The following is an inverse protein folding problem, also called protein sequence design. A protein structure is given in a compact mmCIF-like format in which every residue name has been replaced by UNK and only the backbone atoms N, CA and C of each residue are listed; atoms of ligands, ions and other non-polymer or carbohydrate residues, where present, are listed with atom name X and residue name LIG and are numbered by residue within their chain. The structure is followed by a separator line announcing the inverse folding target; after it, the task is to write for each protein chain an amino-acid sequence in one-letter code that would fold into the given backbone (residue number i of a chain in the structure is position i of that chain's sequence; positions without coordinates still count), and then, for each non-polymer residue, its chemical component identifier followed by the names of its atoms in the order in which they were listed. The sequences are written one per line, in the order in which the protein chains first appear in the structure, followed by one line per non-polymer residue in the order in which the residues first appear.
data_IF_522711774558
#
_entry.id   IF_522711774558
#
_cell.length_a   1.000
_cell.length_b   1.000
_cell.length_c   1.000
_cell.angle_alpha   90.00
_cell.angle_beta   90.00
_cell.angle_gamma   90.00
#
_symmetry.space_group_name_H-M   'P 1'
#
loop_
_entity.id
_entity.type
_entity.pdbx_description
1 polymer ?
#
# COMPACT_ATOMS: atom_id res chain seq x y z
N UNK A 1 -5.60 12.13 14.34
CA UNK A 1 -5.43 10.16 14.40
C UNK A 1 -4.47 10.55 12.89
N UNK A 2 -3.79 9.86 12.81
CA UNK A 2 -2.61 9.32 12.35
C UNK A 2 -2.85 8.19 11.04
N UNK A 3 -2.23 8.60 9.63
CA UNK A 3 -2.63 6.93 8.75
C UNK A 3 -0.93 7.16 8.48
N UNK A 4 -0.39 6.22 7.92
CA UNK A 4 0.62 5.96 7.58
C UNK A 4 0.97 5.03 6.15
N UNK A 5 1.51 6.02 5.59
CA UNK A 5 1.29 5.34 3.78
C UNK A 5 3.16 5.26 3.78
N UNK A 6 3.26 4.12 3.29
CA UNK A 6 4.73 3.81 2.53
C UNK A 6 5.01 4.68 1.15
N UNK A 7 6.15 5.23 1.02
CA UNK A 7 6.20 5.30 -0.30
C UNK A 7 5.99 4.27 -1.28
N UNK A 8 7.11 3.52 -1.35
CA UNK A 8 7.86 2.56 -1.84
C UNK A 8 6.49 2.12 -2.00
N UNK A 9 6.22 1.06 -3.50
CA UNK A 9 4.87 0.60 -3.71
C UNK A 9 3.34 1.26 -3.81
N UNK A 10 3.10 2.38 -3.14
CA UNK A 10 1.79 2.89 -2.91
C UNK A 10 1.90 3.94 -3.63
N UNK A 11 3.02 5.41 -3.46
CA UNK A 11 2.97 6.29 -3.95
C UNK A 11 4.07 6.21 -5.83
N UNK A 12 5.10 5.49 -5.10
CA UNK A 12 5.87 5.38 -6.13
C UNK A 12 6.72 3.97 -6.47
N UNK A 13 6.56 3.53 -7.99
CA UNK A 13 7.21 2.37 -8.52
C UNK A 13 8.90 2.25 -7.71
N UNK A 14 8.73 1.22 -7.12
CA UNK A 14 9.99 0.60 -6.58
C UNK A 14 11.38 0.84 -7.44
N UNK A 15 11.29 0.24 -8.77
CA UNK A 15 11.90 -0.26 -10.16
C UNK A 15 12.19 1.10 -10.69
N UNK A 16 11.41 2.00 -10.96
CA UNK A 16 11.48 2.76 -11.96
C UNK A 16 11.26 4.05 -11.10
N UNK A 17 10.70 4.32 -10.47
CA UNK A 17 10.66 5.79 -9.47
C UNK A 17 9.72 6.69 -9.98
N UNK A 18 8.83 6.07 -10.91
CA UNK A 18 7.31 6.44 -11.38
C UNK A 18 6.48 6.37 -10.46
N UNK A 19 6.08 7.44 -10.59
CA UNK A 19 4.00 7.75 -9.55
C UNK A 19 3.43 6.76 -9.88
N UNK A 20 2.48 6.04 -8.87
CA UNK A 20 1.19 5.54 -8.77
C UNK A 20 -0.03 6.45 -9.07
N UNK A 21 -0.14 6.17 -10.16
CA UNK A 21 -1.86 7.24 -10.08
C UNK A 21 -2.54 7.01 -9.26
N UNK A 22 -2.93 5.70 -9.04
CA UNK A 22 -3.86 5.44 -7.79
C UNK A 22 -3.29 5.47 -6.55
N UNK A 23 -1.80 5.62 -6.33
CA UNK A 23 -2.05 5.50 -4.62
C UNK A 23 -1.81 7.02 -4.81
N UNK A 24 -1.18 7.63 -5.58
CA UNK A 24 -1.20 9.15 -5.90
C UNK A 24 -2.69 10.20 -5.24
N UNK A 25 -3.75 9.04 -5.93
CA UNK A 25 -5.20 10.00 -5.69
C UNK A 25 -5.88 9.35 -4.58
N UNK A 26 -5.26 8.43 -3.84
CA UNK A 26 -5.42 7.79 -2.34
C UNK A 26 -4.78 8.73 -1.39
N UNK A 27 -3.60 9.09 -1.59
CA UNK A 27 -2.91 10.04 -0.73
C UNK A 27 -3.94 11.26 -0.68
N UNK A 28 -3.82 11.88 -1.71
CA UNK A 28 -5.03 13.09 -1.38
C UNK A 28 -5.96 12.91 -1.11
N UNK A 29 -7.26 11.90 -0.90
CA UNK A 29 -8.06 11.65 -0.64
C UNK A 29 -7.66 11.51 1.35
N UNK A 30 -6.96 10.44 1.07
CA UNK A 30 -6.89 10.82 2.82
C UNK A 30 -6.07 11.89 3.33
N UNK A 31 -5.73 12.91 2.74
CA UNK A 31 -5.29 14.04 3.16
C UNK A 31 -5.97 14.97 3.44
N UNK A 32 -7.05 15.21 2.78
CA UNK A 32 -8.34 16.21 2.94
C UNK A 32 -8.41 15.86 4.52
N UNK A 33 -8.90 14.62 5.05
CA UNK A 33 -9.42 14.67 6.53
C UNK A 33 -8.34 13.89 7.77
N UNK A 34 -7.35 13.63 7.50
CA UNK A 34 -6.50 12.85 8.29
C UNK A 34 -4.85 13.49 7.90
N UNK A 35 -4.19 13.52 9.26
CA UNK A 35 -2.59 13.52 9.00
C UNK A 35 -2.35 11.91 8.36
N UNK A 36 -1.19 12.31 7.52
CA UNK A 36 -0.81 11.41 6.64
C UNK A 36 0.50 11.31 6.91
N UNK A 37 1.38 10.20 7.36
CA UNK A 37 3.06 10.41 7.29
C UNK A 37 3.48 9.76 6.35
N UNK A 38 4.48 9.86 5.32
CA UNK A 38 5.23 9.34 4.63
C UNK A 38 6.11 8.23 4.98
N UNK A 39 6.19 7.08 5.15
CA UNK A 39 6.92 6.55 5.52
C UNK A 39 8.27 6.03 4.17
N UNK A 40 9.70 6.01 4.37
CA UNK A 40 10.49 5.98 3.45
C UNK A 40 11.80 5.68 4.02
N UNK A 41 12.74 4.53 3.29
CA UNK A 41 14.49 4.69 3.74
C UNK A 41 14.69 5.36 3.86
N UNK A 42 15.08 6.47 2.83
CA UNK A 42 15.80 7.86 2.75
C UNK A 42 14.95 8.88 2.60
N UNK A 43 15.00 9.62 3.98
CA UNK A 43 13.45 10.50 3.92
C UNK A 43 14.26 11.85 3.20
N UNK A 44 15.29 11.93 2.87
CA UNK A 44 15.89 13.55 1.78
C UNK A 44 15.62 13.38 0.62
N UNK A 45 15.75 11.95 0.04
CA UNK A 45 15.34 11.72 -1.23
C UNK A 45 13.78 11.60 -1.69
N UNK A 46 12.91 10.70 -0.45
CA UNK A 46 11.89 10.96 -0.37
C UNK A 46 11.04 12.29 -0.38
N UNK A 47 11.69 13.33 -0.01
CA UNK A 47 11.13 14.50 0.12
C UNK A 47 11.50 15.56 -1.43
N UNK A 48 13.03 15.14 -1.73
CA UNK A 48 12.61 15.59 -3.22
C UNK A 48 12.03 14.75 -4.29
N UNK A 49 11.41 13.53 -3.93
CA UNK A 49 10.96 12.94 -5.12
C UNK A 49 9.20 13.47 -4.81
N UNK A 50 8.71 13.59 -3.68
CA UNK A 50 7.62 14.01 -3.50
C UNK A 50 7.23 15.41 -3.98
N UNK A 51 8.46 16.54 -3.63
CA UNK A 51 8.50 17.77 -4.11
C UNK A 51 8.56 18.00 -5.57
N UNK A 52 9.19 17.08 -6.37
CA UNK A 52 8.92 16.87 -8.33
C UNK A 52 7.58 16.33 -8.17
N UNK A 53 6.87 15.46 -7.61
CA UNK A 53 5.65 15.55 -7.84
C UNK A 53 4.19 16.50 -6.91
N UNK A 54 5.00 17.55 -6.79
CA UNK A 54 4.22 18.33 -6.32
C UNK A 54 2.84 18.13 -4.50
N UNK A 55 3.83 17.23 -4.40
CA UNK A 55 3.04 16.41 -2.94
C UNK A 55 3.78 17.68 -2.06
N UNK A 56 3.59 18.81 -1.53
CA UNK A 56 4.64 19.45 -0.87
C UNK A 56 4.07 19.89 0.86
N UNK A 57 2.70 19.73 0.34
CA UNK A 57 2.07 19.89 1.97
C UNK A 57 1.92 18.40 3.12
N UNK A 58 3.29 17.31 3.19
CA UNK A 58 3.13 16.20 3.68
C UNK A 58 3.06 16.87 5.32
N UNK A 59 2.27 16.04 6.04
CA UNK A 59 2.68 15.78 7.71
C UNK A 59 3.84 15.77 7.77
N UNK A 60 4.45 15.03 7.74
CA UNK A 60 5.79 14.23 8.07
C UNK A 60 6.38 13.36 6.89
N UNK A 61 7.57 13.19 7.00
CA UNK A 61 8.11 11.93 6.51
C UNK A 61 9.47 11.50 7.39
N UNK A 62 9.14 10.13 7.31
CA UNK A 62 9.90 9.53 8.08
C UNK A 62 10.71 8.39 7.52
N UNK A 63 11.93 8.85 7.70
CA UNK A 63 13.13 7.68 7.31
C UNK A 63 13.62 6.69 8.40
N UNK A 64 14.78 6.41 8.46
CA UNK A 64 15.45 5.49 9.56
C UNK A 64 15.50 6.54 10.99
N UNK A 65 14.56 5.15 11.95
CA UNK A 65 14.34 5.63 13.41
C UNK A 65 15.13 4.36 14.11
N UNK A 66 15.09 5.52 15.40
CA UNK A 66 16.46 4.62 16.64
C UNK A 66 15.33 3.42 17.15
N UNK A 67 14.87 2.67 16.65
CA UNK A 67 13.86 1.36 17.48
C UNK A 67 14.41 0.02 17.09
N UNK A 68 14.40 -0.93 17.54
CA UNK A 68 14.67 -2.25 17.45
C UNK A 68 13.47 -2.82 17.05
N UNK A 69 13.77 -3.71 16.12
CA UNK A 69 13.27 -4.26 15.12
C UNK A 69 13.60 -5.19 13.77
N UNK A 70 12.80 -6.21 13.45
CA UNK A 70 13.25 -7.10 12.90
C UNK A 70 13.54 -7.02 11.15
N UNK A 71 12.88 -5.37 10.49
CA UNK A 71 13.42 -4.61 9.53
C UNK A 71 12.84 -3.14 9.59
N UNK A 72 13.34 -2.92 8.75
CA UNK A 72 13.50 -1.13 8.92
C UNK A 72 12.30 -0.68 8.90
N UNK A 73 10.72 -1.41 7.93
CA UNK A 73 9.52 -0.57 7.69
C UNK A 73 8.40 -0.98 9.32
N UNK A 74 8.97 -2.33 9.86
CA UNK A 74 8.41 -2.61 11.22
C UNK A 74 8.81 -1.73 12.20
N UNK A 75 10.17 -1.21 12.08
CA UNK A 75 10.46 -0.11 13.29
C UNK A 75 9.96 0.87 13.30
N UNK A 76 9.61 1.26 11.91
CA UNK A 76 9.71 3.19 11.81
C UNK A 76 7.86 2.96 12.21
N UNK A 77 6.67 1.59 11.85
CA UNK A 77 5.62 1.59 12.59
C UNK A 77 5.56 1.78 13.75
N UNK A 78 6.46 1.12 14.53
CA UNK A 78 6.62 0.57 16.02
C UNK A 78 7.13 1.93 16.52
N UNK A 79 7.79 2.93 16.11
CA UNK A 79 8.10 4.11 16.40
C UNK A 79 7.28 4.99 16.26
N UNK A 80 5.96 5.20 14.98
CA UNK A 80 4.96 5.92 15.22
C UNK A 80 4.11 5.80 16.40
N UNK A 81 4.38 4.50 16.76
CA UNK A 81 2.78 3.49 17.44
C UNK A 81 3.17 4.50 18.92
N UNK A 82 4.59 4.23 19.16
CA UNK A 82 5.26 5.06 20.59
C UNK A 82 5.07 6.57 20.68
N UNK A 83 4.97 7.20 19.94
CA UNK A 83 4.55 8.83 19.83
C UNK A 83 3.42 9.16 19.94
N UNK A 84 2.42 8.29 19.09
CA UNK A 84 0.86 8.50 19.41
C UNK A 84 -0.09 7.75 18.59
N UNK A 85 -1.24 7.68 18.54
CA UNK A 85 -1.69 6.31 18.01
C UNK A 85 -2.22 6.85 16.59
N UNK A 86 -2.21 5.84 16.13
CA UNK A 86 -2.10 5.39 14.32
C UNK A 86 -3.48 4.22 14.42
N UNK A 87 -3.89 4.85 13.36
CA UNK A 87 -5.53 4.68 12.88
C UNK A 87 -5.10 3.15 12.10
N UNK A 88 -4.35 3.29 10.77
CA UNK A 88 -4.03 2.81 10.19
C UNK A 88 -2.25 3.05 9.33
N UNK A 89 -2.51 1.42 9.00
CA UNK A 89 -0.85 1.47 7.73
C UNK A 89 -0.92 0.88 5.97
N UNK A 90 -0.97 1.72 5.28
CA UNK A 90 -1.18 1.25 4.32
C UNK A 90 0.39 0.74 3.68
N UNK A 91 0.25 -0.52 2.95
CA UNK A 91 1.53 -0.80 2.70
C UNK A 91 1.60 -1.65 1.58
N UNK A 92 2.31 -2.45 0.42
CA UNK A 92 2.06 -3.25 -0.43
C UNK A 92 3.23 -4.71 0.45
N UNK A 93 3.61 -5.00 1.04
CA UNK A 93 4.45 -5.87 1.43
C UNK A 93 3.54 -6.86 2.46
N UNK A 94 3.17 -8.03 2.08
CA UNK A 94 2.61 -8.72 2.87
C UNK A 94 2.72 -9.51 4.29
N UNK A 95 4.38 -9.16 3.95
CA UNK A 95 5.16 -9.89 4.94
C UNK A 95 4.92 -9.12 6.69
N UNK A 96 5.55 -7.21 5.97
CA UNK A 96 4.96 -6.23 7.21
C UNK A 96 3.37 -6.63 7.52
N UNK A 97 2.60 -6.59 6.53
CA UNK A 97 1.01 -6.91 6.58
C UNK A 97 1.07 -7.99 7.84
N UNK A 98 1.31 -8.86 7.65
CA UNK A 98 1.48 -10.25 8.81
C UNK A 98 2.04 -9.84 10.27
N UNK A 99 3.25 -9.13 10.39
CA UNK A 99 3.75 -9.09 11.49
C UNK A 99 2.77 -7.22 12.07
N UNK A 100 2.05 -6.53 11.28
CA UNK A 100 1.76 -5.79 11.72
C UNK A 100 0.16 -6.10 12.61
N UNK A 101 -0.61 -6.84 11.54
CA UNK A 101 -1.38 -7.66 12.43
C UNK A 101 -1.89 -8.45 13.65
N UNK A 102 -0.16 -9.35 13.58
CA UNK A 102 -0.23 -10.10 14.77
C UNK A 102 -0.06 -8.79 16.22
N UNK A 103 0.30 -7.75 15.90
CA UNK A 103 0.35 -6.82 17.34
C UNK A 103 -0.92 -5.76 17.00
N UNK A 104 -1.89 -6.11 16.13
CA UNK A 104 -3.49 -5.43 16.94
C UNK A 104 -3.23 -3.89 15.78
N UNK A 105 -2.15 -4.11 14.85
CA UNK A 105 -2.43 -2.47 13.99
C UNK A 105 -3.62 -3.14 12.58
N UNK A 106 -4.52 -2.01 12.41
CA UNK A 106 -5.03 -2.31 10.80
C UNK A 106 -4.37 -1.76 9.70
N UNK A 107 -4.32 -2.64 8.67
CA UNK A 107 -3.34 -2.41 7.51
C UNK A 107 -4.29 -2.80 6.43
N UNK A 108 -4.07 -1.97 5.19
CA UNK A 108 -4.28 -1.63 4.25
C UNK A 108 -3.36 -1.96 3.03
N UNK A 109 -3.16 -3.65 2.56
CA UNK A 109 -2.87 -4.04 1.37
C UNK A 109 -2.94 -3.17 -0.03
N UNK A 110 -1.72 -2.33 -0.32
CA UNK A 110 -2.26 -1.20 -1.73
C UNK A 110 -1.78 -2.51 -3.34
N UNK A 111 -2.22 -2.70 -3.61
CA UNK A 111 -2.02 -3.56 -5.02
C UNK A 111 -2.19 -3.28 -5.80
N UNK A 112 -0.60 -3.05 -6.56
CA UNK A 112 -1.00 -2.48 -7.82
C UNK A 112 -0.53 -3.94 -9.04
N UNK A 113 -1.40 -3.66 -10.15
CA UNK A 113 -1.31 -4.25 -10.87
C UNK A 113 0.53 -5.24 -11.76
N UNK A 114 1.52 -3.71 -11.40
CA UNK A 114 2.69 -3.95 -11.60
C UNK A 114 3.22 -5.24 -11.01
N UNK A 115 2.47 -5.36 -9.84
CA UNK A 115 3.61 -6.40 -9.10
C UNK A 115 2.56 -8.00 -9.43
N UNK A 116 1.71 -7.80 -10.22
CA UNK A 116 1.39 -8.98 -10.74
C UNK A 116 1.65 -9.90 -11.93
N UNK A 117 2.08 -11.04 -12.06
CA UNK A 117 2.65 -11.47 -13.34
C UNK A 117 2.15 -10.42 -14.43
N UNK A 118 2.96 -10.12 -15.53
CA UNK A 118 2.28 -9.61 -16.68
C UNK A 118 1.36 -9.85 -17.71
N UNK A 119 1.55 -11.58 -17.73
CA UNK A 119 0.19 -12.03 -18.22
C UNK A 119 -1.35 -12.15 -17.72
N UNK A 120 -1.20 -11.37 -15.99
CA UNK A 120 -2.51 -11.73 -15.59
C UNK A 120 -3.05 -10.04 -15.50
N UNK A 121 -2.18 -8.55 -15.80
CA UNK A 121 -2.73 -7.79 -15.79
C UNK A 121 -3.35 -7.34 -17.27
N UNK A 122 -4.16 -6.33 -16.69
CA UNK A 122 -4.93 -6.26 -17.35
C UNK A 122 -4.80 -5.08 -18.31
N UNK A 123 -3.15 -4.60 -18.42
CA UNK A 123 -3.25 -4.27 -19.51
C UNK A 123 -1.72 -4.65 -20.11
N UNK A 124 -2.18 -5.95 -19.82
CA UNK A 124 -0.85 -6.32 -20.92
C UNK A 124 -1.53 -6.87 -22.03
N UNK A 125 -0.80 -7.42 -23.14
CA UNK A 125 -0.42 -7.42 -24.47
C UNK A 125 -0.67 -8.74 -24.96
N UNK A 126 0.01 -9.55 -23.82
CA UNK A 126 -0.03 -10.77 -23.97
C UNK A 126 -1.05 -11.67 -22.98
N UNK A 127 -1.13 -12.54 -23.09
CA UNK A 127 -2.07 -13.62 -22.45
C UNK A 127 -3.22 -12.63 -21.70
N UNK A 128 -3.59 -11.34 -22.42
CA UNK A 128 -4.62 -10.78 -21.99
C UNK A 128 -6.02 -11.52 -21.88
N UNK A 129 -5.92 -11.89 -20.72
CA UNK A 129 -7.78 -12.19 -20.24
C UNK A 129 -8.81 -11.15 -20.34
N UNK A 130 -9.37 -11.31 -21.50
CA UNK A 130 -10.78 -10.35 -21.47
C UNK A 130 -11.47 -10.11 -20.90
N UNK A 131 -11.97 -8.70 -20.44
CA UNK A 131 -12.30 -8.56 -19.21
C UNK A 131 -13.98 -9.38 -18.98
N UNK A 132 -14.22 -10.11 -20.46
CA UNK A 132 -15.53 -11.57 -20.50
C UNK A 132 -14.97 -12.51 -19.20
N UNK A 133 -13.82 -12.71 -19.80
CA UNK A 133 -13.29 -13.95 -19.14
C UNK A 133 -13.11 -13.91 -17.71
N UNK A 134 -12.77 -12.78 -17.24
CA UNK A 134 -12.65 -12.09 -16.27
C UNK A 134 -14.26 -12.40 -15.51
N UNK A 135 -15.12 -11.66 -15.84
CA UNK A 135 -16.55 -12.07 -15.50
C UNK A 135 -16.68 -13.37 -15.63
N UNK A 136 -16.55 -14.37 -16.35
CA UNK A 136 -16.85 -15.29 -16.17
C UNK A 136 -16.11 -16.54 -15.28
N UNK A 137 -14.85 -15.61 -14.91
CA UNK A 137 -14.09 -17.22 -13.68
C UNK A 137 -15.02 -16.48 -12.24
N UNK A 138 -15.29 -15.22 -12.04
CA UNK A 138 -15.84 -14.18 -10.95
C UNK A 138 -17.32 -15.28 -10.65
N UNK A 139 -17.65 -14.59 -11.99
CA UNK A 139 -19.01 -16.14 -12.14
C UNK A 139 -19.07 -17.22 -11.51
N UNK A 140 -17.96 -18.28 -11.82
CA UNK A 140 -18.07 -19.68 -11.33
C UNK A 140 -17.38 -20.08 -10.06
N UNK A 141 -16.44 -18.66 -9.42
CA UNK A 141 -16.47 -18.66 -8.05
C UNK A 141 -17.49 -18.36 -7.06
N UNK A 142 -18.31 -17.45 -7.39
CA UNK A 142 -19.64 -17.24 -6.73
C UNK A 142 -20.51 -18.41 -7.24
N UNK A 143 -20.34 -19.51 -7.87
CA UNK A 143 -21.34 -20.72 -8.31
C UNK A 143 -20.76 -21.56 -7.01
N UNK A 144 -19.45 -22.13 -7.33
CA UNK A 144 -18.82 -22.71 -6.59
C UNK A 144 -19.13 -22.63 -5.01
N UNK A 145 -18.97 -21.60 -4.44
CA UNK A 145 -19.56 -20.96 -3.31
C UNK A 145 -20.56 -21.13 -2.70
N UNK A 146 -22.01 -20.93 -3.72
CA UNK A 146 -23.08 -21.09 -3.31
C UNK A 146 -23.08 -22.72 -3.14
N UNK A 147 -22.72 -23.43 -4.06
CA UNK A 147 -22.77 -24.92 -3.82
C UNK A 147 -22.06 -25.44 -2.60
N UNK A 148 -21.35 -25.38 -2.16
CA UNK A 148 -20.77 -25.08 -0.96
C UNK A 148 -21.36 -24.92 0.56
N UNK A 149 -22.44 -24.16 0.01
CA UNK A 149 -23.53 -24.27 1.32
C UNK A 149 -23.30 -23.45 2.67
N UNK A 150 -22.00 -22.84 2.47
CA UNK A 150 -21.18 -21.47 3.29
C UNK A 150 -22.42 -20.71 3.35
N UNK A 151 -23.07 -20.07 2.28
CA UNK A 151 -23.59 -19.18 2.39
C UNK A 151 -25.45 -19.83 2.62
N UNK A 152 -25.62 -19.82 3.31
CA UNK A 152 -27.40 -20.69 3.78
C UNK A 152 -27.81 -19.51 4.62
#
# INVERSE_FOLDING_TARGET
MAVLMFLDGVLRHTNTNAPIPNGMLFYHTLKEQNKVFILANDKSKADTWLRQHKITKVDDIIGEVPMPGEFPEFRQVEWLRSQGPVDYVVTTDPNLTLKLLEIGVTTLVFMNPTYIREEFRPDSRVGIKKWNDIVEEIVKQQEAFLEDGRIK
#
